data_IF_132476637638
#
_entry.id   IF_132476637638
#
_cell.length_a   1.000
_cell.length_b   1.000
_cell.length_c   1.000
_cell.angle_alpha   90.00
_cell.angle_beta   90.00
_cell.angle_gamma   90.00
#
_symmetry.space_group_name_H-M   'P 1'
#
loop_
_entity.id
_entity.type
_entity.pdbx_description
1 polymer ?
#
# COMPACT_ATOMS: atom_id res chain seq x y z
N UNK A 1 -3.69 -16.26 -18.97
CA UNK A 1 -5.00 -16.71 -18.47
C UNK A 1 -4.59 -17.46 -17.03
N UNK A 2 -5.16 -17.48 -15.85
CA UNK A 2 -4.67 -17.68 -14.28
C UNK A 2 -5.09 -19.22 -14.52
N UNK A 3 -4.54 -20.19 -15.02
CA UNK A 3 -5.10 -21.56 -14.37
C UNK A 3 -4.13 -22.07 -12.94
N UNK A 4 -5.31 -22.76 -12.07
CA UNK A 4 -5.68 -22.57 -10.61
C UNK A 4 -6.62 -23.08 -10.26
N UNK A 5 -6.33 -24.09 -9.01
CA UNK A 5 -7.54 -24.07 -8.27
C UNK A 5 -8.24 -23.58 -6.94
N UNK A 6 -8.97 -23.60 -6.52
CA UNK A 6 -9.49 -22.90 -5.37
C UNK A 6 -10.73 -24.31 -4.42
N UNK A 7 -10.10 -24.03 -3.50
CA UNK A 7 -10.52 -24.99 -2.32
C UNK A 7 -10.21 -26.06 -2.35
N UNK A 8 -10.59 -27.43 -1.96
CA UNK A 8 -10.05 -28.62 -2.20
C UNK A 8 -9.02 -28.90 -3.12
N UNK A 9 -9.31 -28.46 -4.25
CA UNK A 9 -8.36 -28.62 -5.63
C UNK A 9 -7.39 -27.57 -5.33
N UNK A 10 -7.13 -26.90 -4.50
CA UNK A 10 -5.72 -25.89 -4.37
C UNK A 10 -5.55 -24.75 -4.24
N UNK A 11 -4.21 -23.96 -3.82
CA UNK A 11 -4.44 -22.40 -4.31
C UNK A 11 -3.30 -21.86 -4.85
N UNK A 12 -3.90 -20.49 -5.72
CA UNK A 12 -2.89 -20.02 -6.45
C UNK A 12 -2.85 -19.83 -7.68
N UNK A 13 -2.33 -19.81 -8.53
CA UNK A 13 -2.34 -19.83 -10.06
C UNK A 13 -1.13 -19.54 -10.88
N UNK A 14 -1.13 -20.85 -11.94
CA UNK A 14 0.54 -20.26 -12.71
C UNK A 14 -0.28 -20.25 -14.39
N UNK A 15 0.34 -19.48 -15.24
CA UNK A 15 0.77 -19.52 -16.34
C UNK A 15 1.97 -18.32 -16.47
N UNK A 16 2.88 -18.72 -18.10
CA UNK A 16 3.62 -17.39 -18.34
C UNK A 16 3.76 -16.46 -17.08
N UNK A 17 3.52 -15.43 -17.27
CA UNK A 17 3.28 -13.58 -16.30
C UNK A 17 2.45 -14.40 -15.06
N UNK A 18 1.66 -15.04 -15.04
CA UNK A 18 1.44 -15.43 -13.38
C UNK A 18 2.39 -16.47 -12.52
N UNK A 19 2.69 -17.37 -13.47
CA UNK A 19 3.97 -18.45 -13.12
C UNK A 19 5.36 -17.47 -12.19
N UNK A 20 5.62 -16.91 -13.02
CA UNK A 20 7.02 -15.82 -12.92
C UNK A 20 6.62 -14.94 -11.72
N UNK A 21 5.16 -14.24 -11.37
CA UNK A 21 4.95 -13.67 -10.11
C UNK A 21 4.59 -14.49 -8.73
N UNK A 22 3.88 -15.81 -9.12
CA UNK A 22 4.09 -16.64 -8.03
C UNK A 22 5.52 -17.19 -7.09
N UNK A 23 5.97 -17.16 -8.22
CA UNK A 23 7.70 -17.45 -8.07
C UNK A 23 8.68 -16.19 -7.00
N UNK A 24 8.31 -15.09 -7.96
CA UNK A 24 9.14 -13.67 -7.47
C UNK A 24 8.41 -13.35 -5.94
N UNK A 25 9.20 -12.78 -5.00
CA UNK A 25 8.82 -11.70 -4.26
C UNK A 25 8.71 -10.45 -4.68
N UNK A 26 7.37 -9.81 -5.26
CA UNK A 26 7.01 -8.62 -5.37
C UNK A 26 8.01 -7.42 -4.14
N UNK A 27 8.86 -7.15 -3.79
CA UNK A 27 9.57 -5.99 -3.41
C UNK A 27 9.12 -4.68 -3.42
N UNK A 28 8.29 -3.93 -2.21
CA UNK A 28 7.77 -2.76 -2.33
C UNK A 28 9.16 -1.75 -1.85
N UNK A 29 9.33 -0.85 -3.26
CA UNK A 29 10.48 0.14 -3.24
C UNK A 29 9.73 1.76 -2.68
N UNK A 30 9.59 2.24 -1.66
CA UNK A 30 8.80 3.61 -1.37
C UNK A 30 10.27 4.55 -2.04
N UNK A 31 9.83 5.56 -2.74
CA UNK A 31 10.62 6.44 -2.85
C UNK A 31 9.74 7.71 -2.65
N UNK A 32 10.76 8.54 -1.98
CA UNK A 32 10.20 10.13 -1.05
C UNK A 32 10.78 11.04 -2.13
N UNK A 33 10.26 12.01 -2.63
CA UNK A 33 10.43 13.26 -3.66
C UNK A 33 11.03 14.24 -2.88
N UNK A 34 11.96 15.14 -2.47
CA UNK A 34 12.70 16.61 -2.28
C UNK A 34 12.05 16.84 -1.05
N UNK A 35 10.71 17.18 -2.08
CA UNK A 35 9.39 17.86 -1.23
C UNK A 35 8.17 16.54 -1.45
N UNK A 36 8.13 16.35 0.07
CA UNK A 36 7.17 15.31 0.56
C UNK A 36 6.03 16.13 1.44
N UNK A 37 4.99 16.07 0.90
CA UNK A 37 4.08 16.80 1.89
C UNK A 37 3.70 16.10 3.17
N UNK A 38 4.05 14.51 3.20
CA UNK A 38 4.38 13.73 4.51
C UNK A 38 5.03 14.36 5.29
N UNK A 39 6.31 14.20 5.05
CA UNK A 39 7.30 14.94 5.61
C UNK A 39 7.07 16.55 6.05
N UNK A 40 6.55 17.50 5.31
CA UNK A 40 6.35 18.99 6.03
C UNK A 40 5.34 18.59 6.56
N UNK A 41 4.38 17.77 6.75
CA UNK A 41 2.61 18.10 7.72
C UNK A 41 3.04 16.96 9.14
N UNK A 42 4.26 16.14 8.67
CA UNK A 42 4.26 15.03 10.04
C UNK A 42 5.84 15.28 10.28
N UNK A 43 6.65 16.40 10.11
CA UNK A 43 7.90 17.02 10.76
C UNK A 43 6.96 17.46 12.59
N UNK A 44 8.04 17.66 13.11
CA UNK A 44 7.64 18.43 14.66
C UNK A 44 8.54 19.76 14.50
N UNK A 45 7.75 20.64 15.26
CA UNK A 45 6.76 20.42 16.00
C UNK A 45 5.45 20.17 15.09
N UNK A 46 4.86 19.40 15.34
CA UNK A 46 3.26 18.70 14.98
C UNK A 46 2.46 20.17 14.20
N UNK A 47 2.76 20.26 13.41
CA UNK A 47 1.86 21.93 12.64
C UNK A 47 0.53 21.91 13.58
N UNK A 48 0.27 22.72 13.99
CA UNK A 48 -0.91 22.38 14.87
C UNK A 48 -2.33 22.46 13.08
N UNK A 49 -2.41 22.78 12.31
CA UNK A 49 -2.66 22.04 10.80
C UNK A 49 -2.55 20.95 10.69
N UNK A 50 -1.74 20.16 11.11
CA UNK A 50 -2.02 18.81 10.56
C UNK A 50 -2.63 17.45 11.60
N UNK A 51 -3.03 18.48 13.16
CA UNK A 51 -3.71 18.02 13.69
C UNK A 51 -5.27 18.63 13.73
N UNK A 52 -5.36 19.78 13.29
CA UNK A 52 -6.56 19.86 12.98
C UNK A 52 -7.28 19.67 11.26
N UNK A 53 -6.28 18.70 10.56
CA UNK A 53 -6.75 17.76 8.99
C UNK A 53 -6.88 16.50 9.69
N UNK A 54 -5.95 15.87 10.72
CA UNK A 54 -5.90 14.55 11.03
C UNK A 54 -7.36 14.67 11.77
N UNK A 55 -8.26 15.35 13.27
CA UNK A 55 -9.27 15.36 13.38
C UNK A 55 -10.53 15.49 12.62
N UNK A 56 -10.33 16.42 11.78
CA UNK A 56 -11.53 16.48 10.64
C UNK A 56 -11.83 15.34 9.88
N UNK A 57 -10.31 14.60 9.21
CA UNK A 57 -10.48 13.24 8.95
C UNK A 57 -11.32 12.22 9.57
N UNK A 58 -10.34 12.02 11.05
CA UNK A 58 -11.27 11.07 11.92
C UNK A 58 -12.57 11.38 12.17
N UNK A 59 -13.50 12.69 12.16
CA UNK A 59 -14.71 12.89 12.06
C UNK A 59 -15.41 12.87 11.34
N UNK A 60 -14.73 12.78 9.50
CA UNK A 60 -15.56 12.34 8.57
C UNK A 60 -15.62 10.96 8.18
N UNK A 61 -15.31 10.01 9.02
CA UNK A 61 -14.55 8.76 9.22
C UNK A 61 -15.90 7.96 9.87
N UNK A 62 -16.74 8.72 10.93
CA UNK A 62 -17.77 8.27 11.67
C UNK A 62 -18.87 9.12 11.08
#
# INVERSE_FOLDING_TARGET
LPFGGVGASGMGHYHAREGFITFSKLRPVFYQGPVSAIQMLFQPPYAKRAMKLLNLLIRFKG
#
